data_IF_953693486110
#
_entry.id   IF_953693486110
#
_cell.length_a   1.000
_cell.length_b   1.000
_cell.length_c   1.000
_cell.angle_alpha   90.00
_cell.angle_beta   90.00
_cell.angle_gamma   90.00
#
_symmetry.space_group_name_H-M   'P 1'
#
loop_
_entity.id
_entity.type
_entity.pdbx_description
1 polymer ?
#
# COMPACT_ATOMS: atom_id res chain seq x y z
N UNK A 1 -14.72 -12.43 -2.49
CA UNK A 1 -14.48 -11.04 -1.52
C UNK A 1 -15.64 -9.74 -1.99
N UNK A 2 -15.47 -8.89 -1.21
CA UNK A 2 -16.31 -7.74 -1.54
C UNK A 2 -15.42 -6.37 -2.10
N UNK A 3 -15.36 -6.34 -3.15
CA UNK A 3 -15.18 -5.05 -4.21
C UNK A 3 -14.69 -3.37 -3.11
N UNK A 4 -14.28 -3.11 -3.63
CA UNK A 4 -13.64 -1.34 -3.53
C UNK A 4 -12.93 -0.90 -4.58
N UNK A 5 -13.49 0.54 -4.68
CA UNK A 5 -13.35 1.33 -5.59
C UNK A 5 -11.16 1.92 -5.36
N UNK A 6 -10.88 1.85 -6.49
CA UNK A 6 -9.41 2.55 -6.48
C UNK A 6 -9.84 3.63 -5.57
N UNK A 7 -10.44 4.61 -6.24
CA UNK A 7 -10.56 5.89 -6.05
C UNK A 7 -10.84 6.06 -4.42
N UNK A 8 -11.90 5.20 -4.01
CA UNK A 8 -11.82 5.12 -2.36
C UNK A 8 -10.62 5.37 -1.84
N UNK A 9 -9.88 4.27 -2.13
CA UNK A 9 -8.99 3.29 -1.60
C UNK A 9 -7.36 4.58 -1.18
N UNK A 10 -7.52 5.20 -2.82
CA UNK A 10 -6.56 6.60 -2.48
C UNK A 10 -6.96 7.84 -1.77
N UNK A 11 -7.80 7.58 -0.64
CA UNK A 11 -8.32 8.63 -0.41
C UNK A 11 -9.28 9.73 -1.20
N UNK A 12 -9.77 9.05 -2.16
CA UNK A 12 -10.76 10.17 -3.33
C UNK A 12 -10.29 10.69 -4.27
N UNK A 13 -9.03 10.45 -4.29
CA UNK A 13 -8.17 11.43 -5.87
C UNK A 13 -8.86 10.70 -7.53
N UNK A 14 -9.83 11.16 -7.72
CA UNK A 14 -9.96 10.62 -8.52
C UNK A 14 -9.05 10.42 -10.23
N UNK A 15 -8.18 12.10 -10.40
CA UNK A 15 -6.71 11.63 -11.25
C UNK A 15 -6.18 10.72 -10.93
N UNK A 16 -5.62 10.50 -9.68
CA UNK A 16 -4.74 9.41 -9.08
C UNK A 16 -5.71 8.10 -9.68
N UNK A 17 -6.51 7.66 -8.57
CA UNK A 17 -7.81 6.69 -9.15
C UNK A 17 -7.20 6.33 -11.11
N UNK A 18 -7.76 7.45 -11.99
CA UNK A 18 -7.62 6.85 -13.19
C UNK A 18 -6.34 6.47 -13.64
N UNK A 19 -5.34 6.49 -13.61
CA UNK A 19 -3.78 6.29 -13.67
C UNK A 19 -3.88 4.32 -13.71
N UNK A 20 -5.06 4.15 -12.44
CA UNK A 20 -4.78 2.32 -12.30
C UNK A 20 -5.87 1.55 -12.76
N UNK A 21 -6.79 2.14 -13.31
CA UNK A 21 -8.09 1.77 -14.22
C UNK A 21 -7.82 0.63 -14.98
N UNK A 22 -8.45 -0.64 -14.02
CA UNK A 22 -8.05 -1.85 -14.67
C UNK A 22 -6.61 -2.67 -14.75
N UNK A 23 -6.15 -2.03 -13.76
CA UNK A 23 -4.75 -2.28 -13.59
C UNK A 23 -4.34 -3.41 -12.52
N UNK A 24 -3.62 -4.02 -11.84
CA UNK A 24 -3.29 -4.83 -11.32
C UNK A 24 -2.72 -4.54 -10.15
N UNK A 25 -3.46 -5.58 -9.17
CA UNK A 25 -2.74 -5.27 -7.54
C UNK A 25 -2.15 -6.39 -6.82
N UNK A 26 -1.84 -6.30 -5.65
CA UNK A 26 -1.52 -7.36 -4.91
C UNK A 26 -2.13 -7.30 -3.89
N UNK A 27 -2.36 -7.75 -2.88
CA UNK A 27 -2.96 -7.37 -1.36
C UNK A 27 -1.88 -8.33 -0.09
N UNK A 28 -1.12 -7.96 0.01
CA UNK A 28 -0.10 -8.95 1.09
C UNK A 28 -0.80 -8.54 2.74
N UNK A 29 -0.99 -9.72 3.11
CA UNK A 29 -1.62 -9.94 4.54
C UNK A 29 0.05 -10.12 5.45
N UNK A 30 0.31 -9.02 6.64
CA UNK A 30 1.08 -9.23 7.39
C UNK A 30 0.27 -9.61 9.00
N UNK A 31 0.58 -10.82 9.31
CA UNK A 31 0.16 -10.73 10.77
C UNK A 31 1.02 -10.46 11.86
N UNK A 32 0.61 -10.22 12.83
CA UNK A 32 1.65 -9.70 14.18
C UNK A 32 2.63 -10.87 14.38
N UNK A 33 2.57 -11.98 13.96
CA UNK A 33 4.04 -12.71 14.18
C UNK A 33 5.10 -11.96 13.20
N UNK A 34 4.60 -11.70 11.52
CA UNK A 34 5.65 -11.54 10.23
C UNK A 34 6.22 -10.54 10.89
N UNK A 35 7.03 -10.30 9.93
CA UNK A 35 7.93 -9.16 9.82
C UNK A 35 7.35 -8.02 9.18
N UNK A 36 7.84 -6.93 9.65
CA UNK A 36 6.85 -5.62 9.78
C UNK A 36 7.38 -4.72 8.92
N UNK A 37 8.38 -4.49 8.14
CA UNK A 37 9.39 -4.09 7.40
C UNK A 37 8.74 -3.67 5.80
N UNK A 38 8.36 -3.12 5.28
CA UNK A 38 7.84 -2.94 3.59
C UNK A 38 9.00 -2.50 2.89
N UNK A 39 9.29 -3.18 1.87
CA UNK A 39 10.02 -3.03 0.63
C UNK A 39 9.73 -2.67 -0.45
N UNK A 40 10.18 -1.73 -1.10
CA UNK A 40 10.09 -1.57 -2.38
C UNK A 40 10.17 -3.03 -3.63
N UNK A 41 8.96 -3.05 -3.73
CA UNK A 41 8.89 -3.84 -5.03
C UNK A 41 9.77 -4.04 -6.50
N UNK A 42 10.01 -2.57 -6.44
CA UNK A 42 10.82 -2.20 -7.74
C UNK A 42 11.69 -0.35 -7.51
N UNK A 43 12.35 -0.03 -8.27
CA UNK A 43 12.67 0.82 -7.88
C UNK A 43 11.76 2.13 -8.08
N UNK A 44 11.85 3.37 -7.50
CA UNK A 44 10.61 4.50 -7.72
C UNK A 44 11.04 5.61 -7.00
N UNK A 45 10.43 6.74 -7.74
CA UNK A 45 10.65 8.19 -7.13
C UNK A 45 9.41 8.72 -6.21
N UNK A 46 9.43 8.87 -5.13
CA UNK A 46 8.26 9.16 -4.22
C UNK A 46 7.95 10.58 -5.30
N UNK A 47 6.66 10.60 -4.95
CA UNK A 47 5.87 12.18 -5.80
C UNK A 47 5.09 12.19 -4.66
N UNK A 48 4.23 11.83 -4.03
CA UNK A 48 3.30 12.25 -3.11
C UNK A 48 2.85 11.10 -1.75
N UNK A 49 2.47 11.51 -0.53
CA UNK A 49 2.46 10.59 0.60
C UNK A 49 1.03 11.05 1.17
N UNK A 50 0.12 10.33 1.38
CA UNK A 50 -1.67 10.60 1.56
C UNK A 50 -1.78 9.93 2.97
N UNK A 51 -2.21 10.64 3.93
CA UNK A 51 -2.85 10.07 4.76
C UNK A 51 -4.26 10.16 4.92
N UNK A 52 -5.26 8.66 4.80
CA UNK A 52 -6.75 8.88 4.87
C UNK A 52 -6.86 8.26 6.09
N UNK A 53 -7.49 9.38 6.54
CA UNK A 53 -8.46 9.34 7.98
C UNK A 53 -9.26 7.76 7.85
N UNK A 54 -9.52 6.89 8.69
CA UNK A 54 -10.36 5.91 8.41
C UNK A 54 -10.75 5.18 9.95
N UNK A 55 -11.36 3.99 10.01
CA UNK A 55 -11.89 3.18 11.08
C UNK A 55 -9.89 2.49 11.19
N UNK A 56 -10.45 1.31 12.00
CA UNK A 56 -8.89 0.33 12.42
C UNK A 56 -9.96 -1.10 12.82
N UNK A 57 -10.35 -1.35 11.87
CA UNK A 57 -11.60 -2.84 11.90
C UNK A 57 -9.95 -4.12 11.91
N UNK A 58 -9.98 -4.34 12.60
CA UNK A 58 -9.38 -6.38 12.90
C UNK A 58 -9.13 -6.48 10.99
N UNK A 59 -7.40 -6.78 11.27
CA UNK A 59 -7.41 -7.10 9.11
C UNK A 59 -7.14 -8.58 9.96
N UNK A 60 -8.00 -9.46 9.01
CA UNK A 60 -7.66 -11.08 8.86
C UNK A 60 -8.47 -11.58 7.98
N UNK A 61 -8.26 -12.88 6.96
CA UNK A 61 -9.12 -13.10 6.05
C UNK A 61 -10.50 -12.99 6.43
N UNK A 62 -10.85 -13.46 7.48
CA UNK A 62 -12.35 -12.95 8.25
C UNK A 62 -12.72 -12.04 8.07
N UNK A 63 -12.23 -11.34 8.53
CA UNK A 63 -13.03 -9.91 8.33
C UNK A 63 -13.05 -8.81 6.92
N UNK A 64 -12.09 -9.20 6.33
CA UNK A 64 -11.67 -8.67 4.94
C UNK A 64 -13.21 -9.29 3.84
N UNK A 65 -13.30 -10.78 4.36
CA UNK A 65 -14.59 -10.91 3.64
C UNK A 65 -15.51 -10.98 4.16
N UNK A 66 -15.89 -10.19 5.50
CA UNK A 66 -17.22 -9.88 6.47
C UNK A 66 -17.54 -8.72 6.20
N UNK A 67 -16.43 -7.65 6.05
CA UNK A 67 -16.44 -6.03 5.87
C UNK A 67 -16.06 -5.84 4.85
N UNK A 68 -17.53 -5.08 4.15
CA UNK A 68 -17.41 -4.41 2.70
C UNK A 68 -16.06 -3.38 2.77
N UNK A 69 -15.40 -2.94 2.02
CA UNK A 69 -14.33 -2.20 1.52
C UNK A 69 -13.76 -2.12 2.46
N UNK A 70 -12.99 -3.01 3.31
CA UNK A 70 -12.51 -2.81 4.74
C UNK A 70 -11.02 -2.11 4.24
N UNK A 71 -10.13 -2.47 3.22
CA UNK A 71 -9.09 -1.69 3.05
C UNK A 71 -9.22 -0.05 2.66
N UNK A 72 -10.09 0.08 1.97
CA UNK A 72 -10.94 1.88 1.58
C UNK A 72 -11.49 2.23 2.85
N UNK A 73 -11.74 1.58 4.04
CA UNK A 73 -12.46 1.84 5.39
C UNK A 73 -11.64 2.25 6.59
N UNK A 74 -10.55 1.51 6.27
CA UNK A 74 -9.62 1.98 7.64
C UNK A 74 -8.66 2.41 7.18
N UNK A 75 -7.90 3.19 8.17
CA UNK A 75 -6.86 4.47 8.26
C UNK A 75 -5.52 3.74 7.19
N UNK A 76 -4.75 4.63 6.19
CA UNK A 76 -4.48 4.30 5.87
C UNK A 76 -2.96 5.53 5.23
N UNK A 77 -2.03 5.17 4.98
CA UNK A 77 -1.14 5.96 3.86
C UNK A 77 -0.99 5.47 2.80
N UNK A 78 -0.89 6.17 1.80
CA UNK A 78 -0.64 6.09 0.26
C UNK A 78 0.27 7.03 -0.14
N UNK A 79 1.19 5.62 -0.68
CA UNK A 79 2.12 5.94 -0.87
C UNK A 79 2.76 6.05 -2.84
N UNK A 80 2.76 7.17 -3.51
CA UNK A 80 2.78 7.40 -4.91
C UNK A 80 4.29 7.31 -5.52
N UNK A 81 4.61 6.76 -6.09
CA UNK A 81 6.06 6.44 -6.67
C UNK A 81 5.74 6.75 -8.08
N UNK A 82 7.14 6.95 -8.84
CA UNK A 82 6.79 6.77 -10.46
C UNK A 82 8.47 5.81 -10.49
N UNK A 83 8.41 4.91 -11.22
CA UNK A 83 9.15 4.08 -11.53
C UNK A 83 9.39 3.60 -13.04
N UNK A 84 10.30 3.34 -13.48
CA UNK A 84 10.69 3.46 -14.94
C UNK A 84 9.72 2.59 -16.09
N UNK A 85 8.49 2.05 -15.55
CA UNK A 85 7.55 1.58 -16.25
C UNK A 85 6.05 2.48 -16.08
N UNK A 86 6.20 3.56 -15.48
CA UNK A 86 5.24 4.92 -14.69
C UNK A 86 4.95 4.40 -13.63
N UNK A 87 3.66 4.99 -12.91
CA UNK A 87 3.17 5.32 -11.81
C UNK A 87 3.07 3.67 -11.11
N UNK A 88 3.41 4.05 -9.53
CA UNK A 88 2.57 2.98 -8.60
C UNK A 88 2.57 3.22 -7.36
N UNK A 89 1.54 2.36 -6.42
CA UNK A 89 1.25 3.04 -5.36
C UNK A 89 1.38 1.74 -4.51
N UNK A 90 2.09 2.40 -3.34
CA UNK A 90 2.03 1.54 -2.06
C UNK A 90 1.23 1.79 -1.08
N UNK A 91 -0.12 1.05 -0.91
CA UNK A 91 -0.60 1.42 0.26
C UNK A 91 -0.75 0.97 1.41
N UNK A 92 -0.39 1.34 3.25
CA UNK A 92 0.12 1.00 4.38
C UNK A 92 -1.28 0.93 4.97
N UNK A 93 -2.20 -0.15 5.20
CA UNK A 93 -3.57 0.02 5.60
C UNK A 93 -3.52 -0.73 6.88
N UNK A 94 -3.65 0.67 8.35
CA UNK A 94 -4.23 0.03 9.63
C UNK A 94 -4.52 -0.69 9.90
N UNK A 95 -4.63 -1.58 11.67
CA UNK A 95 -5.37 -2.44 11.90
C UNK A 95 -5.69 -2.17 13.57
N UNK A 96 -6.73 -2.48 13.70
CA UNK A 96 -7.10 -2.10 15.44
C UNK A 96 -5.63 -2.35 16.33
N UNK A 97 -5.15 -2.47 16.03
CA UNK A 97 -3.80 -3.10 17.28
C UNK A 97 -2.38 -2.20 16.43
N UNK A 98 -2.69 -2.15 15.02
CA UNK A 98 -1.91 -1.45 15.26
C UNK A 98 -1.96 -0.03 14.92
N UNK A 99 -1.12 0.64 15.70
CA UNK A 99 -1.49 2.21 16.49
C UNK A 99 -0.51 3.30 15.35
N UNK A 100 0.31 2.51 14.56
CA UNK A 100 1.13 3.46 14.21
C UNK A 100 1.94 2.81 12.66
N UNK A 101 1.93 3.60 11.54
CA UNK A 101 2.80 3.50 10.43
C UNK A 101 3.61 4.49 10.32
N UNK A 102 5.35 4.05 9.57
CA UNK A 102 6.35 4.97 9.45
C UNK A 102 6.66 4.33 8.23
N UNK A 103 7.06 5.80 7.31
CA UNK A 103 8.32 5.31 5.80
C UNK A 103 9.63 5.93 6.54
N UNK A 104 10.31 5.89 5.76
CA UNK A 104 11.88 6.14 5.78
C UNK A 104 12.06 7.73 5.82
N UNK A 105 11.40 8.33 5.09
CA UNK A 105 11.70 9.56 4.52
C UNK A 105 10.72 10.56 5.88
N UNK A 106 9.53 10.17 6.67
CA UNK A 106 8.97 11.38 6.77
C UNK A 106 8.80 10.61 8.65
N UNK A 107 9.68 9.29 8.68
CA UNK A 107 9.33 8.95 10.29
C UNK A 107 7.88 8.74 10.72
N UNK A 108 7.17 8.57 11.86
CA UNK A 108 5.87 8.26 12.31
C UNK A 108 5.11 8.98 11.35
N UNK A 109 3.82 8.42 10.67
CA UNK A 109 2.55 9.38 10.15
C UNK A 109 1.77 9.24 11.11
N UNK A 110 1.21 8.20 11.78
CA UNK A 110 0.38 8.53 12.70
C UNK A 110 0.62 7.51 14.18
N UNK A 111 0.60 8.30 14.71
CA UNK A 111 -0.32 9.46 15.39
C UNK A 111 0.46 10.62 14.97
N UNK A 112 -0.16 11.88 15.09
CA UNK A 112 -1.39 12.29 15.49
C UNK A 112 -2.09 11.75 14.37
N UNK A 113 -3.43 11.75 14.86
CA UNK A 113 -4.56 11.37 13.99
C UNK A 113 -5.94 12.45 14.00
N UNK A 114 -5.17 13.35 12.78
CA UNK A 114 -6.47 14.14 12.39
C UNK A 114 -7.58 13.53 11.74
N UNK A 115 -8.90 14.15 11.43
CA UNK A 115 -10.03 13.29 11.35
C UNK A 115 -9.91 13.60 9.73
N UNK A 116 -9.29 14.27 8.89
CA UNK A 116 -8.98 15.07 7.76
C UNK A 116 -8.02 14.21 7.33
N UNK A 117 -7.99 14.32 6.06
CA UNK A 117 -7.03 13.82 4.89
C UNK A 117 -5.94 14.60 4.52
N UNK A 118 -4.27 14.31 5.01
CA UNK A 118 -3.51 14.67 4.82
C UNK A 118 -2.13 14.64 3.58
N UNK A 119 -1.76 15.69 3.09
CA UNK A 119 -1.13 14.99 1.73
C UNK A 119 0.48 15.59 2.02
N UNK A 120 1.58 15.19 1.40
CA UNK A 120 2.26 15.86 1.08
C UNK A 120 3.16 15.52 -0.02
N UNK A 121 3.67 16.53 -0.92
CA UNK A 121 4.30 16.37 -2.02
C UNK A 121 5.28 16.78 -1.93
N UNK A 122 6.37 15.83 -2.75
CA UNK A 122 8.04 15.73 -3.38
C UNK A 122 8.19 16.08 -4.47
N UNK A 123 9.66 16.63 -4.51
CA UNK A 123 10.26 17.51 -6.03
C UNK A 123 10.95 15.72 -6.57
N UNK A 124 10.74 15.69 -7.69
CA UNK A 124 11.00 14.63 -8.57
C UNK A 124 12.43 14.95 -8.39
N UNK A 125 12.19 13.18 -7.85
CA UNK A 125 14.21 12.78 -7.27
C UNK A 125 14.77 13.48 -6.16
N UNK A 126 13.81 13.98 -5.44
CA UNK A 126 14.57 14.46 -3.68
C UNK A 126 14.50 12.89 -3.12
N UNK A 127 14.06 12.25 -3.28
CA UNK A 127 13.39 10.73 -2.79
C UNK A 127 13.93 9.55 -3.84
N UNK A 128 14.48 8.72 -3.62
CA UNK A 128 14.28 7.89 -4.38
C UNK A 128 14.94 6.64 -3.62
N UNK A 129 14.48 5.34 -4.02
CA UNK A 129 14.57 4.09 -3.32
C UNK A 129 14.81 2.88 -4.32
N UNK A 130 15.58 2.22 -4.25
CA UNK A 130 15.90 1.06 -5.02
C UNK A 130 15.06 0.34 -5.01
N UNK A 131 14.82 -0.92 -5.42
CA UNK A 131 14.41 -2.30 -5.38
C UNK A 131 14.66 -3.03 -4.26
N UNK A 132 13.48 -3.21 -3.21
CA UNK A 132 14.64 -4.47 -2.48
C UNK A 132 14.54 -3.37 -1.09
N UNK A 133 14.63 -2.12 -0.98
CA UNK A 133 15.32 -1.08 0.00
C UNK A 133 13.82 -0.86 1.10
N UNK A 134 14.05 -0.74 2.25
CA UNK A 134 13.00 -0.18 2.72
C UNK A 134 12.27 0.95 2.88
N UNK A 135 10.84 1.08 2.40
CA UNK A 135 10.22 2.01 2.04
C UNK A 135 9.60 2.66 3.81
N UNK A 136 9.47 1.59 4.48
CA UNK A 136 8.20 2.08 5.52
C UNK A 136 8.13 1.06 6.61
N UNK A 137 7.29 0.85 7.53
CA UNK A 137 7.06 -0.13 8.56
C UNK A 137 5.63 -0.22 9.24
N UNK A 138 4.95 -1.11 9.92
CA UNK A 138 4.18 -0.96 11.10
C UNK A 138 5.35 -1.22 12.22
N UNK A 139 4.47 -0.57 12.93
CA UNK A 139 4.62 -0.80 14.79
C UNK A 139 3.99 -2.29 15.37
N UNK A 140 3.61 -3.03 14.57
CA UNK A 140 2.71 -4.02 14.54
C UNK A 140 1.88 -4.58 13.41
N UNK A 141 1.69 -5.66 13.17
CA UNK A 141 1.50 -6.42 11.14
C UNK A 141 0.10 -5.84 10.61
N UNK A 142 -0.19 -5.36 9.84
CA UNK A 142 -1.11 -5.14 8.87
C UNK A 142 -0.90 -5.41 7.31
N UNK A 143 -1.73 -4.81 6.23
CA UNK A 143 -1.74 -4.90 5.52
C UNK A 143 -1.31 -4.22 4.36
N UNK A 144 -0.74 -4.51 3.29
CA UNK A 144 0.25 -3.78 1.63
C UNK A 144 -0.69 -3.94 0.79
N UNK A 145 -1.26 -2.96 0.27
CA UNK A 145 -1.90 -2.52 -1.10
C UNK A 145 -1.56 -2.28 -1.85
N UNK A 146 -0.68 -3.10 -3.34
CA UNK A 146 0.36 -2.26 -4.10
C UNK A 146 -0.84 -2.04 -5.40
N UNK A 147 -0.83 -1.31 -6.08
CA UNK A 147 -1.40 -0.80 -7.03
C UNK A 147 -0.07 -0.43 -8.67
N UNK A 148 -0.43 -0.91 -9.53
CA UNK A 148 0.18 -0.79 -10.86
C UNK A 148 -0.55 -0.63 -12.24
N UNK A 149 -0.24 0.17 -13.17
CA UNK A 149 -1.10 0.71 -14.05
C UNK A 149 -1.11 -0.67 -14.83
N UNK A 150 -2.28 -1.15 -15.95
CA UNK A 150 -2.42 -1.89 -17.09
C UNK A 150 -1.65 -1.92 -18.06
N UNK A 151 -1.40 -3.52 -17.61
CA UNK A 151 -0.56 -3.78 -18.67
C UNK A 151 1.17 -3.71 -18.74
N UNK A 152 1.55 -3.25 -17.05
CA UNK A 152 2.74 -2.72 -17.25
C UNK A 152 3.27 -3.97 -15.90
N UNK A 153 3.14 -4.85 -15.89
CA UNK A 153 3.45 -5.88 -14.63
C UNK A 153 2.40 -7.17 -15.06
N UNK A 154 2.98 -8.34 -14.37
CA UNK A 154 2.56 -9.62 -14.54
C UNK A 154 2.94 -10.30 -13.42
N UNK A 155 1.77 -10.62 -12.47
CA UNK A 155 2.39 -11.19 -11.25
C UNK A 155 2.63 -12.93 -11.86
N UNK A 156 3.85 -13.34 -10.69
CA UNK A 156 4.76 -15.02 -10.89
C UNK A 156 2.73 -15.62 -10.51
N UNK A 157 2.42 -16.64 -11.65
CA UNK A 157 1.36 -17.34 -11.50
C UNK A 157 1.19 -18.14 -10.30
N UNK A 158 2.34 -18.73 -9.90
CA UNK A 158 2.38 -19.34 -8.54
C UNK A 158 1.83 -18.70 -6.92
N UNK A 159 1.89 -17.33 -7.71
CA UNK A 159 1.00 -16.27 -6.39
C UNK A 159 -0.55 -16.53 -6.66
N UNK A 160 -1.21 -17.57 -6.34
CA UNK A 160 -2.14 -17.60 -5.78
C UNK A 160 -2.85 -16.83 -4.19
N UNK A 161 -4.22 -16.63 -4.39
CA UNK A 161 -5.23 -16.33 -3.44
C UNK A 161 -4.64 -17.26 -1.68
N UNK A 162 -4.42 -16.72 -0.86
CA UNK A 162 -3.92 -16.72 0.63
C UNK A 162 -2.76 -17.87 0.34
N UNK A 163 -1.96 -17.73 -0.42
CA UNK A 163 -0.39 -18.12 -0.50
C UNK A 163 0.25 -17.75 0.53
N UNK A 164 1.15 -18.34 1.17
CA UNK A 164 2.42 -17.35 2.46
C UNK A 164 2.94 -17.29 1.28
N UNK A 165 3.97 -16.30 1.65
CA UNK A 165 4.60 -15.35 0.43
C UNK A 165 5.70 -15.25 1.96
N UNK A 166 7.29 -15.37 1.03
CA UNK A 166 8.80 -14.93 1.76
C UNK A 166 9.32 -13.60 1.33
N UNK A 167 9.79 -12.80 2.30
CA UNK A 167 10.67 -11.20 1.76
C UNK A 167 11.43 -11.68 0.62
N UNK A 168 11.79 -10.95 -0.11
CA UNK A 168 12.53 -11.13 -1.46
C UNK A 168 11.87 -12.17 -2.47
N UNK A 169 11.27 -13.23 -2.26
CA UNK A 169 10.64 -13.77 -3.23
C UNK A 169 9.92 -12.68 -4.12
N UNK A 170 10.08 -12.91 -5.70
CA UNK A 170 9.73 -12.61 -6.73
C UNK A 170 8.11 -12.87 -6.98
N UNK A 171 7.63 -11.61 -6.99
CA UNK A 171 5.96 -11.45 -6.73
C UNK A 171 5.51 -11.58 -8.61
N UNK A 172 6.56 -10.90 -9.55
CA UNK A 172 6.18 -11.29 -10.78
C UNK A 172 7.45 -9.96 -11.70
N UNK A 173 7.03 -9.94 -12.32
CA UNK A 173 8.21 -8.99 -13.54
C UNK A 173 7.39 -7.86 -14.57
N UNK A 174 8.11 -7.52 -14.66
CA UNK A 174 7.42 -5.75 -15.87
C UNK A 174 7.31 -6.90 -17.12
N UNK A 175 6.44 -6.03 -18.00
CA UNK A 175 5.99 -6.37 -19.26
C UNK A 175 6.53 -5.33 -20.17
#
# INVERSE_FOLDING_TARGET
GHGYSTRALVGGDAALAAQFQDGEFATLYLSPRDYHRIHMPCAGRLTRMIYVPGDLFSVNPTTARGVPGLFARNERVVCVFEGAQGPFVMVLVGATIVGSMATVWHGVVNPPRPGTVREWTYEMGSITLAQGEEMGRFLLGSTVVMLFPKGVMQFNPDWTPARPIVMGEAMGSGV
#
